data_IF_385763798644
#
_entry.id   IF_385763798644
#
_cell.length_a   1.000
_cell.length_b   1.000
_cell.length_c   1.000
_cell.angle_alpha   90.00
_cell.angle_beta   90.00
_cell.angle_gamma   90.00
#
_symmetry.space_group_name_H-M   'P 1'
#
loop_
_entity.id
_entity.type
_entity.pdbx_description
1 polymer ?
#
# COMPACT_ATOMS: atom_id res chain seq x y z
N UNK A 1 0.85 -24.73 9.28
CA UNK A 1 0.20 -23.72 9.33
C UNK A 1 0.23 -22.62 8.56
N UNK A 2 -0.22 -22.49 7.52
CA UNK A 2 0.33 -21.52 6.66
C UNK A 2 -0.18 -20.07 7.17
N UNK A 3 1.06 -19.39 8.20
CA UNK A 3 1.20 -18.07 8.35
C UNK A 3 1.52 -17.12 6.96
N UNK A 4 0.76 -17.49 6.33
CA UNK A 4 0.87 -16.09 4.58
C UNK A 4 0.72 -15.46 5.61
N UNK A 5 1.65 -14.05 6.64
CA UNK A 5 1.66 -12.74 6.75
C UNK A 5 1.12 -11.84 6.13
N UNK A 6 1.45 -12.52 4.70
CA UNK A 6 1.01 -11.93 3.20
C UNK A 6 0.04 -12.05 2.60
N UNK A 7 -1.08 -11.76 2.34
CA UNK A 7 -2.27 -12.51 1.17
C UNK A 7 -3.41 -12.25 1.12
N UNK A 8 -3.88 -12.02 0.37
CA UNK A 8 -5.17 -11.92 0.15
C UNK A 8 -5.95 -13.17 0.67
N UNK A 9 -7.25 -12.84 1.05
CA UNK A 9 -7.34 -14.58 1.76
C UNK A 9 -9.39 -13.79 1.60
N UNK A 10 -9.76 -15.23 0.86
CA UNK A 10 -11.12 -15.05 0.45
C UNK A 10 -12.20 -15.03 1.37
N UNK A 11 -12.80 -13.64 0.97
CA UNK A 11 -14.31 -14.09 2.22
C UNK A 11 -15.00 -13.51 1.30
N UNK A 12 -16.37 -13.85 1.78
CA UNK A 12 -17.94 -13.63 0.95
C UNK A 12 -18.15 -12.16 1.50
N UNK A 13 -17.59 -11.20 1.08
CA UNK A 13 -18.50 -9.64 0.89
C UNK A 13 -18.65 -9.14 0.24
N UNK A 14 -19.43 -8.05 -0.08
CA UNK A 14 -19.73 -7.33 -1.69
C UNK A 14 -18.39 -6.64 -1.68
N UNK A 15 -17.27 -6.49 -0.56
CA UNK A 15 -16.04 -5.72 -1.58
C UNK A 15 -15.48 -6.96 -2.06
N UNK A 16 -15.20 -8.23 -1.40
CA UNK A 16 -14.04 -8.86 -2.74
C UNK A 16 -15.09 -9.35 -3.86
N UNK A 17 -16.26 -9.40 -3.92
CA UNK A 17 -16.89 -9.41 -5.10
C UNK A 17 -16.83 -8.28 -6.04
N UNK A 18 -16.75 -7.13 -5.47
CA UNK A 18 -16.14 -6.13 -6.91
C UNK A 18 -14.85 -6.31 -7.81
N UNK A 19 -14.49 -6.00 -8.81
CA UNK A 19 -13.54 -5.80 -9.29
C UNK A 19 -12.17 -5.13 -8.71
N UNK A 20 -11.06 -5.93 -8.70
CA UNK A 20 -10.03 -5.54 -8.59
C UNK A 20 -9.61 -4.16 -9.07
N UNK A 21 -9.82 -3.62 -10.45
CA UNK A 21 -9.86 -2.75 -10.76
C UNK A 21 -10.57 -1.75 -10.58
N UNK A 22 -12.06 -1.67 -9.96
CA UNK A 22 -12.85 -0.77 -9.18
C UNK A 22 -11.75 -0.67 -8.07
N UNK A 23 -11.93 -1.38 -7.50
CA UNK A 23 -11.16 -1.24 -5.89
C UNK A 23 -9.55 -0.59 -6.27
N UNK A 24 -8.98 -0.58 -6.96
CA UNK A 24 -7.59 0.03 -7.43
C UNK A 24 -7.99 1.49 -7.96
N UNK A 25 -9.04 1.62 -8.87
CA UNK A 25 -9.57 3.01 -9.06
C UNK A 25 -9.77 3.92 -7.94
N UNK A 26 -10.59 3.28 -6.97
CA UNK A 26 -11.68 4.08 -5.88
C UNK A 26 -10.18 4.07 -4.95
N UNK A 27 -9.34 3.62 -4.62
CA UNK A 27 -7.88 3.44 -3.92
C UNK A 27 -7.53 4.75 -3.81
N UNK A 28 -6.64 4.92 -5.38
CA UNK A 28 -6.28 5.47 -6.32
C UNK A 28 -6.41 7.08 -5.99
N UNK A 29 -8.37 7.33 -6.64
CA UNK A 29 -8.60 8.65 -6.68
C UNK A 29 -8.92 8.70 -4.78
N UNK A 30 -9.15 7.75 -4.06
CA UNK A 30 -9.21 8.62 -2.67
C UNK A 30 -8.36 8.99 -1.78
N UNK A 31 -7.14 8.05 -2.29
CA UNK A 31 -5.65 8.57 -1.81
C UNK A 31 -5.01 9.98 -2.43
N UNK A 32 -5.29 10.41 -3.57
CA UNK A 32 -5.03 11.32 -4.31
C UNK A 32 -5.39 12.51 -3.70
N UNK A 33 -7.09 12.51 -3.76
CA UNK A 33 -7.60 13.46 -3.13
C UNK A 33 -7.36 13.73 -1.82
N UNK A 34 -7.34 12.99 -0.69
CA UNK A 34 -7.06 13.55 0.45
C UNK A 34 -5.54 13.54 0.47
N UNK A 35 -4.86 13.05 -0.10
CA UNK A 35 -3.38 14.13 0.08
C UNK A 35 -3.36 15.40 -0.25
N UNK A 36 -3.85 15.68 -1.38
CA UNK A 36 -3.80 16.88 -1.89
C UNK A 36 -4.22 17.74 -0.65
N UNK A 37 -5.73 17.46 -0.11
CA UNK A 37 -6.43 18.31 0.78
C UNK A 37 -5.71 18.64 1.94
N UNK A 38 -5.95 19.56 2.66
CA UNK A 38 -5.65 20.34 4.34
C UNK A 38 -6.92 20.20 4.84
N UNK A 39 -8.13 20.13 4.43
CA UNK A 39 -9.86 20.18 4.97
C UNK A 39 -9.80 18.72 5.99
N UNK A 40 -9.60 19.11 7.60
CA UNK A 40 -9.85 18.96 8.26
C UNK A 40 -11.04 17.50 8.55
N UNK A 41 -12.14 18.50 8.15
CA UNK A 41 -13.52 17.92 8.14
C UNK A 41 -13.51 16.80 7.71
N UNK A 42 -13.32 17.07 5.76
CA UNK A 42 -13.14 15.94 4.82
C UNK A 42 -12.25 14.94 5.28
N UNK A 43 -10.87 15.22 5.64
CA UNK A 43 -10.04 14.21 6.26
C UNK A 43 -10.70 13.29 7.48
N UNK A 44 -11.11 13.64 8.46
CA UNK A 44 -11.74 13.06 9.06
C UNK A 44 -13.45 12.06 8.58
N UNK A 45 -14.12 12.45 8.00
CA UNK A 45 -14.95 11.48 6.75
C UNK A 45 -14.45 11.18 6.17
N UNK A 46 -12.82 10.41 5.45
CA UNK A 46 -12.07 9.91 5.00
C UNK A 46 -12.03 8.70 5.91
N UNK A 47 -11.67 9.05 6.87
CA UNK A 47 -10.83 8.37 8.11
C UNK A 47 -11.53 7.20 8.46
N UNK A 48 -12.90 7.85 8.80
CA UNK A 48 -14.55 7.08 9.19
C UNK A 48 -14.35 5.91 7.78
N UNK A 49 -14.88 6.36 7.11
CA UNK A 49 -15.19 5.67 5.78
C UNK A 49 -14.10 5.18 5.49
N UNK A 50 -12.33 4.81 5.68
CA UNK A 50 -11.77 4.09 5.38
C UNK A 50 -11.87 2.51 6.65
N UNK A 51 -12.25 3.31 7.77
CA UNK A 51 -12.31 2.08 8.87
C UNK A 51 -13.81 1.63 8.42
N UNK A 52 -15.13 2.12 8.28
CA UNK A 52 -16.07 1.31 7.97
C UNK A 52 -15.73 0.41 6.46
N UNK A 53 -15.17 1.39 5.70
CA UNK A 53 -14.54 -0.55 4.51
C UNK A 53 -13.69 -1.35 5.05
N UNK A 54 -13.06 -1.47 5.90
CA UNK A 54 -12.37 -2.34 7.12
C UNK A 54 -13.57 -2.91 7.31
N UNK A 55 -14.37 -3.17 8.09
CA UNK A 55 -15.48 -3.04 9.14
C UNK A 55 -16.80 -4.19 7.80
N UNK A 56 -16.42 -3.66 6.61
CA UNK A 56 -17.15 -3.90 5.39
C UNK A 56 -16.80 -4.99 5.05
N UNK A 57 -15.54 -5.31 4.72
CA UNK A 57 -14.54 -5.92 4.46
C UNK A 57 -14.20 -7.18 5.52
N UNK A 58 -15.07 -7.56 6.58
CA UNK A 58 -15.08 -8.30 7.76
C UNK A 58 -13.06 -8.71 7.70
N UNK A 59 -12.05 -7.55 7.78
CA UNK A 59 -10.98 -7.84 8.17
C UNK A 59 -10.53 -7.78 9.45
N UNK A 60 -9.92 -8.91 10.06
CA UNK A 60 -9.82 -8.59 11.41
C UNK A 60 -8.90 -8.06 11.86
N UNK A 61 -8.47 -6.98 12.75
CA UNK A 61 -7.27 -6.63 13.59
C UNK A 61 -6.58 -7.18 13.47
N UNK A 62 -6.31 -8.85 13.71
CA UNK A 62 -4.99 -9.08 14.07
C UNK A 62 -4.25 -9.63 12.80
N UNK A 63 -5.05 -9.81 11.71
CA UNK A 63 -4.37 -9.46 10.42
C UNK A 63 -3.67 -8.52 10.19
N UNK A 64 -3.74 -6.88 10.28
CA UNK A 64 -3.04 -5.87 10.45
C UNK A 64 -2.50 -5.14 11.46
N UNK A 65 -2.53 -5.37 12.45
CA UNK A 65 -1.96 -5.37 13.96
C UNK A 65 -0.70 -4.66 13.54
N UNK A 66 0.30 -5.43 12.92
CA UNK A 66 1.69 -5.94 12.72
C UNK A 66 2.21 -4.47 11.72
N UNK A 67 1.54 -4.23 10.86
CA UNK A 67 1.23 -3.29 9.36
C UNK A 67 1.04 -2.13 10.11
N UNK A 68 -0.13 -2.10 11.11
CA UNK A 68 -0.63 -0.61 11.76
C UNK A 68 0.43 -0.31 12.99
N UNK A 69 1.05 -1.24 13.78
CA UNK A 69 1.82 -0.89 14.44
C UNK A 69 3.35 -0.04 14.08
N UNK A 70 3.41 -0.64 12.86
CA UNK A 70 4.41 -0.53 12.31
C UNK A 70 4.80 1.22 11.20
N UNK A 71 3.08 1.27 10.91
CA UNK A 71 3.03 2.61 10.07
C UNK A 71 2.65 3.49 11.14
N UNK A 72 2.03 3.29 12.13
CA UNK A 72 2.32 4.10 13.47
C UNK A 72 3.48 4.88 13.93
N UNK A 73 4.01 3.71 13.99
CA UNK A 73 5.48 3.71 14.49
C UNK A 73 6.15 5.13 13.18
N UNK A 74 6.01 4.72 12.74
CA UNK A 74 7.09 5.75 11.16
C UNK A 74 6.31 6.95 11.38
N UNK A 75 5.06 6.71 11.29
CA UNK A 75 4.24 8.30 11.15
C UNK A 75 4.74 8.93 12.59
N UNK A 76 4.63 8.32 13.35
CA UNK A 76 4.92 9.14 14.64
C UNK A 76 6.59 9.49 14.56
N UNK A 77 7.36 8.67 14.39
CA UNK A 77 8.79 9.50 13.93
C UNK A 77 8.72 10.40 12.64
N UNK A 78 7.95 10.59 12.04
CA UNK A 78 7.61 11.36 11.17
C UNK A 78 7.23 13.15 11.77
N UNK A 79 6.11 12.87 12.29
CA UNK A 79 5.59 13.88 12.85
C UNK A 79 6.71 14.32 14.01
N UNK A 80 7.13 13.54 14.59
CA UNK A 80 8.20 14.28 15.69
C UNK A 80 9.59 15.19 15.08
N UNK A 81 10.04 14.15 14.03
CA UNK A 81 11.00 14.66 12.65
C UNK A 81 10.14 16.30 12.25
N UNK A 82 9.17 16.56 12.03
CA UNK A 82 8.56 17.71 11.47
C UNK A 82 8.53 18.82 12.64
N UNK A 83 8.08 18.50 13.93
CA UNK A 83 8.13 19.26 14.83
C UNK A 83 9.13 19.48 15.25
N UNK A 84 10.51 19.18 15.42
CA UNK A 84 11.77 19.25 15.45
C UNK A 84 12.43 20.16 14.30
N UNK A 85 12.56 19.28 12.67
CA UNK A 85 13.45 20.53 12.31
C UNK A 85 12.77 21.50 11.51
N UNK A 86 11.23 21.49 11.53
CA UNK A 86 10.50 22.61 11.12
C UNK A 86 9.11 23.53 12.31
N UNK A 87 9.54 23.48 13.32
CA UNK A 87 8.54 23.94 14.31
C UNK A 87 7.47 25.47 13.89
N UNK A 88 7.92 26.12 12.84
CA UNK A 88 6.93 27.16 12.27
C UNK A 88 6.46 26.78 10.93
N UNK A 89 6.56 25.26 10.46
CA UNK A 89 5.96 25.51 9.06
C UNK A 89 4.18 25.80 9.38
N UNK A 90 3.79 25.38 9.91
CA UNK A 90 2.34 25.57 10.23
C UNK A 90 1.90 26.92 10.16
N UNK A 91 2.71 27.68 10.96
CA UNK A 91 2.31 29.57 11.54
C UNK A 91 2.54 29.79 9.71
N UNK A 92 3.74 29.92 8.88
CA UNK A 92 4.09 30.01 7.56
C UNK A 92 2.79 29.58 6.72
N UNK A 93 1.92 28.35 6.94
CA UNK A 93 0.97 28.27 5.97
C UNK A 93 -0.32 28.78 6.34
N UNK A 94 -0.93 29.12 8.10
CA UNK A 94 -2.23 29.00 7.71
C UNK A 94 -2.12 30.77 8.45
N UNK A 95 -0.83 31.56 8.35
CA UNK A 95 -0.70 33.29 8.68
C UNK A 95 -0.89 33.80 9.66
N UNK A 96 -1.07 32.90 11.12
CA UNK A 96 -1.28 33.81 12.23
C UNK A 96 -0.61 32.53 12.95
N UNK A 97 -0.22 32.83 13.94
CA UNK A 97 0.79 32.62 15.29
C UNK A 97 0.32 32.58 16.83
N UNK A 98 -0.31 31.45 17.24
CA UNK A 98 -0.75 31.26 18.41
C UNK A 98 0.36 30.20 19.27
N UNK A 99 1.20 31.14 19.81
CA UNK A 99 2.08 30.31 20.83
C UNK A 99 2.01 29.69 22.05
N UNK A 100 1.57 28.08 21.60
CA UNK A 100 0.87 27.91 23.23
C UNK A 100 2.34 27.10 23.84
N UNK A 101 3.64 26.51 23.60
CA UNK A 101 4.30 25.99 24.72
C UNK A 101 5.60 26.79 23.88
N UNK A 102 7.10 26.55 24.64
CA UNK A 102 8.63 26.92 24.02
C UNK A 102 8.61 28.43 24.17
N UNK A 103 9.75 28.58 23.90
CA UNK A 103 10.52 29.74 23.38
C UNK A 103 11.53 29.00 22.74
N UNK A 104 11.94 30.43 21.22
CA UNK A 104 12.78 30.43 20.44
C UNK A 104 12.89 29.18 19.52
N UNK A 105 13.40 28.37 18.88
CA UNK A 105 13.57 27.38 17.66
C UNK A 105 12.18 26.62 18.05
N UNK A 106 12.32 25.90 19.37
CA UNK A 106 11.26 24.82 19.70
C UNK A 106 10.02 25.11 19.94
N UNK A 107 9.85 26.48 19.17
CA UNK A 107 8.25 26.99 20.08
C UNK A 107 7.21 26.47 19.33
N UNK A 108 6.43 25.71 19.97
CA UNK A 108 4.86 24.94 19.67
C UNK A 108 3.62 25.47 19.58
N UNK A 109 3.15 25.96 17.95
CA UNK A 109 2.31 26.75 18.14
C UNK A 109 1.10 25.79 17.78
N UNK A 110 0.04 26.71 17.95
CA UNK A 110 -1.56 25.77 17.42
C UNK A 110 -1.42 25.80 16.06
N UNK A 111 -1.07 26.00 15.37
CA UNK A 111 -0.83 25.94 13.96
C UNK A 111 -0.39 24.68 13.65
N UNK A 112 0.98 24.92 13.96
CA UNK A 112 1.93 23.33 13.96
C UNK A 112 1.32 22.30 14.18
N UNK A 113 0.38 21.88 15.45
CA UNK A 113 -0.24 20.86 16.10
C UNK A 113 -1.59 20.55 14.93
N UNK A 114 -1.92 21.47 14.72
CA UNK A 114 -2.92 21.52 13.85
C UNK A 114 -2.77 21.11 12.39
N UNK A 115 -1.56 21.40 11.46
CA UNK A 115 -1.13 20.90 10.55
C UNK A 115 -0.42 19.47 10.96
N UNK A 116 -0.14 19.15 11.93
CA UNK A 116 0.28 17.64 12.38
C UNK A 116 -0.78 16.82 12.50
N UNK A 117 -1.94 17.19 12.91
CA UNK A 117 -3.14 16.46 13.06
C UNK A 117 -3.95 16.34 12.03
N UNK A 118 -3.66 16.76 10.67
CA UNK A 118 -3.69 17.07 9.19
C UNK A 118 -3.14 15.41 9.14
N UNK A 119 -1.75 15.75 8.91
CA UNK A 119 -0.63 14.32 8.79
C UNK A 119 -1.42 13.32 9.30
N UNK A 120 -1.35 12.75 10.74
CA UNK A 120 -1.91 12.11 11.45
C UNK A 120 -3.29 11.60 10.90
N UNK A 121 -4.22 12.64 10.52
CA UNK A 121 -5.81 12.34 9.33
C UNK A 121 -5.28 11.57 8.12
N UNK A 122 -4.22 12.19 7.60
CA UNK A 122 -3.75 11.49 6.08
C UNK A 122 -3.18 10.13 6.31
N UNK A 123 -2.24 9.65 7.34
CA UNK A 123 -1.46 8.24 7.88
C UNK A 123 -3.24 7.42 7.78
N UNK A 124 -4.08 7.95 9.02
CA UNK A 124 -5.02 7.27 9.61
C UNK A 124 -6.40 6.81 8.79
N UNK A 125 -6.63 7.54 7.54
CA UNK A 125 -7.40 7.14 6.31
C UNK A 125 -6.92 6.13 4.99
N UNK A 126 -5.30 6.60 4.69
CA UNK A 126 -4.65 6.14 3.62
C UNK A 126 -4.18 4.27 3.68
N UNK A 127 -4.03 4.67 5.30
CA UNK A 127 -3.62 3.08 5.52
C UNK A 127 -4.67 2.27 5.21
N UNK A 128 -6.35 2.57 6.18
CA UNK A 128 -6.95 1.34 6.02
C UNK A 128 -7.55 1.02 4.76
N UNK A 129 -7.84 1.99 3.65
CA UNK A 129 -7.81 2.28 2.28
C UNK A 129 -7.07 1.18 1.27
N UNK A 130 -5.75 1.19 1.58
CA UNK A 130 -4.54 0.21 1.40
C UNK A 130 -5.05 -1.09 2.22
N UNK A 131 -5.04 -1.40 3.16
CA UNK A 131 -5.09 -2.56 3.67
C UNK A 131 -6.66 -3.55 3.24
N UNK A 132 -7.74 -2.56 2.92
CA UNK A 132 -8.98 -3.31 1.45
C UNK A 132 -8.28 -3.39 0.51
N UNK A 133 -7.62 -2.95 -0.18
CA UNK A 133 -7.10 -3.43 -1.32
C UNK A 133 -6.28 -4.41 -1.73
N UNK A 134 -5.69 -4.70 -0.58
CA UNK A 134 -4.34 -5.72 -0.58
C UNK A 134 -5.28 -6.90 0.23
N UNK A 135 -5.70 -6.95 0.78
CA UNK A 135 -6.45 -8.10 1.41
C UNK A 135 -7.97 -8.95 1.01
N UNK A 136 -8.38 -7.43 -0.11
CA UNK A 136 -9.60 -7.97 -1.02
C UNK A 136 -9.36 -7.96 -2.35
N UNK A 137 -8.36 -8.36 -2.59
CA UNK A 137 -7.93 -8.23 -4.29
C UNK A 137 -7.17 -9.18 -4.51
N UNK A 138 -7.74 -10.46 -5.13
CA UNK A 138 -6.74 -11.77 -6.17
C UNK A 138 -5.26 -11.53 -6.85
N UNK A 139 -4.08 -11.74 -6.18
CA UNK A 139 -3.08 -10.67 -6.72
C UNK A 139 -2.80 -11.05 -8.20
N UNK A 140 -3.55 -12.32 -8.66
CA UNK A 140 -3.67 -12.06 -10.05
C UNK A 140 -4.53 -11.66 -11.26
N UNK A 141 -6.16 -11.90 -10.11
CA UNK A 141 -6.51 -10.22 -10.23
C UNK A 141 -6.40 -9.30 -10.72
N UNK A 142 -5.55 -8.99 -9.43
CA UNK A 142 -4.83 -7.14 -9.42
C UNK A 142 -3.69 -7.18 -10.94
N UNK A 143 -3.10 -7.87 -10.94
CA UNK A 143 -2.53 -7.70 -12.72
C UNK A 143 -3.33 -7.82 -13.80
N UNK A 144 -4.33 -9.01 -13.78
CA UNK A 144 -5.38 -8.68 -14.88
C UNK A 144 -5.86 -7.38 -14.90
N UNK A 145 -5.97 -7.03 -13.75
CA UNK A 145 -7.10 -5.22 -13.75
C UNK A 145 -6.13 -3.97 -14.20
N UNK A 146 -4.64 -4.25 -14.15
CA UNK A 146 -3.77 -2.73 -14.51
C UNK A 146 -3.66 -2.99 -15.99
N UNK A 147 -4.01 -4.40 -16.93
CA UNK A 147 -4.26 -4.17 -18.35
C UNK A 147 -5.70 -3.47 -18.34
N UNK A 148 -6.54 -4.05 -17.81
CA UNK A 148 -7.73 -2.77 -18.19
C UNK A 148 -7.65 -1.44 -18.34
N UNK A 149 -6.39 -0.51 -17.27
CA UNK A 149 -6.48 0.94 -17.13
C UNK A 149 -4.92 1.34 -17.71
N UNK A 150 -4.99 0.63 -19.37
CA UNK A 150 -4.08 0.98 -19.93
C UNK A 150 -3.07 0.79 -19.55
N UNK A 151 -2.69 -0.22 -18.84
CA UNK A 151 -1.17 -0.77 -18.90
C UNK A 151 -1.00 -1.88 -19.74
N UNK A 152 0.48 -1.69 -20.13
CA UNK A 152 0.79 -2.73 -21.49
C UNK A 152 0.79 -4.24 -20.52
N UNK A 153 -0.21 -4.68 -21.66
CA UNK A 153 -0.33 -6.45 -21.35
C UNK A 153 1.24 -7.33 -21.29
N UNK A 154 2.12 -6.67 -21.51
CA UNK A 154 3.60 -7.24 -20.99
C UNK A 154 3.85 -6.81 -19.60
N UNK A 155 3.66 -5.62 -19.34
CA UNK A 155 4.22 -5.53 -17.77
C UNK A 155 3.21 -5.71 -16.72
N UNK A 156 1.64 -6.18 -17.24
CA UNK A 156 0.69 -6.59 -16.57
C UNK A 156 1.08 -8.20 -16.37
N UNK A 157 1.32 -8.28 -17.45
CA UNK A 157 1.80 -10.11 -17.44
C UNK A 157 3.00 -10.46 -16.49
N UNK A 158 4.20 -9.54 -16.76
CA UNK A 158 5.30 -9.70 -15.91
C UNK A 158 4.62 -9.18 -14.24
N UNK A 159 4.17 -8.84 -13.72
CA UNK A 159 3.30 -8.67 -12.24
C UNK A 159 2.53 -9.94 -12.03
N UNK A 160 1.92 -10.44 -12.97
CA UNK A 160 0.99 -11.43 -12.54
C UNK A 160 2.53 -13.02 -11.99
N UNK A 161 3.12 -12.97 -13.27
CA UNK A 161 4.33 -13.70 -13.07
C UNK A 161 4.73 -13.91 -11.73
N UNK A 162 5.63 -12.53 -11.37
CA UNK A 162 5.79 -12.37 -10.20
C UNK A 162 5.26 -12.69 -9.07
N UNK A 163 3.88 -12.41 -9.06
CA UNK A 163 3.24 -12.77 -7.55
C UNK A 163 3.11 -14.17 -7.68
N UNK A 164 2.72 -14.83 -8.88
CA UNK A 164 2.69 -16.20 -8.99
C UNK A 164 3.86 -17.37 -8.55
N UNK A 165 5.38 -16.50 -8.37
CA UNK A 165 6.89 -17.03 -8.45
C UNK A 165 6.89 -16.59 -6.62
N UNK A 166 5.98 -15.65 -6.29
CA UNK A 166 6.83 -15.88 -4.89
C UNK A 166 6.67 -16.46 -3.82
N UNK A 167 5.59 -18.09 -3.66
CA UNK A 167 5.52 -18.79 -3.23
C UNK A 167 6.62 -19.90 -3.64
N UNK A 168 6.90 -19.71 -4.55
CA UNK A 168 8.32 -20.79 -5.13
C UNK A 168 9.88 -19.96 -4.62
N UNK A 169 9.65 -19.52 -5.03
CA UNK A 169 10.95 -18.53 -4.44
C UNK A 169 11.10 -18.87 -2.72
N UNK A 170 9.78 -18.39 -1.97
CA UNK A 170 9.78 -19.18 -0.50
C UNK A 170 10.54 -20.06 -0.42
N UNK A 171 9.57 -21.18 -1.40
CA UNK A 171 10.47 -22.63 -1.01
C UNK A 171 11.63 -22.68 -1.35
N UNK A 172 11.89 -22.19 -2.24
CA UNK A 172 13.22 -22.55 -3.05
C UNK A 172 14.34 -21.79 -1.87
N UNK A 173 13.76 -20.11 -0.97
CA UNK A 173 14.62 -20.01 -0.02
C UNK A 173 14.81 -21.05 1.25
N UNK A 174 13.64 -21.79 1.64
CA UNK A 174 13.62 -22.82 2.65
C UNK A 174 14.26 -23.85 1.92
N UNK A 175 13.98 -24.28 1.02
CA UNK A 175 14.99 -25.56 0.98
C UNK A 175 16.54 -25.55 1.15
N UNK A 176 16.80 -24.60 0.26
CA UNK A 176 18.28 -23.68 0.05
C UNK A 176 19.11 -23.25 0.96
N UNK A 177 18.09 -22.84 2.49
CA UNK A 177 18.62 -22.37 3.87
C UNK A 177 18.64 -23.91 4.72
N UNK A 178 17.53 -24.76 4.39
CA UNK A 178 18.24 -26.12 5.34
C UNK A 178 19.11 -26.76 4.73
N UNK A 179 19.60 -26.81 3.64
CA UNK A 179 21.01 -27.60 2.92
C UNK A 179 21.84 -26.83 3.29
N UNK A 180 22.27 -25.57 3.53
CA UNK A 180 23.43 -24.39 3.95
C UNK A 180 23.22 -24.41 5.73
N UNK A 181 22.17 -25.10 6.37
CA UNK A 181 22.28 -25.24 7.63
C UNK A 181 23.22 -26.73 7.92
N UNK A 182 22.83 -27.90 7.18
CA UNK A 182 23.13 -28.40 7.16
C UNK A 182 24.55 -28.63 6.89
N UNK A 183 25.07 -28.06 6.32
CA UNK A 183 26.80 -27.56 5.61
C UNK A 183 27.66 -26.53 6.91
N UNK A 184 26.55 -26.42 8.13
CA UNK A 184 27.62 -26.31 9.06
C UNK A 184 27.07 -24.37 9.21
N UNK A 185 26.81 -23.94 8.13
CA UNK A 185 25.83 -22.09 7.80
C UNK A 185 25.09 -22.07 9.11
N UNK A 186 25.29 -21.62 10.31
CA UNK A 186 24.28 -21.12 11.18
C UNK A 186 24.11 -19.95 11.44
N UNK A 187 22.74 -19.81 10.95
CA UNK A 187 22.11 -18.81 10.51
C UNK A 187 21.12 -18.31 11.87
N UNK A 188 21.04 -18.87 12.62
CA UNK A 188 20.30 -18.68 14.20
C UNK A 188 20.70 -17.08 14.59
N UNK A 189 19.85 -16.59 15.32
CA UNK A 189 20.41 -15.37 16.65
C UNK A 189 21.26 -15.82 17.52
N UNK A 190 21.95 -17.04 17.59
CA UNK A 190 23.16 -17.77 18.28
C UNK A 190 24.54 -17.42 17.56
N UNK A 191 24.57 -17.22 16.66
CA UNK A 191 25.89 -17.07 15.86
C UNK A 191 25.68 -15.75 15.67
N UNK A 192 27.32 -15.51 15.80
CA UNK A 192 28.28 -13.80 15.61
C UNK A 192 27.56 -12.86 13.99
N UNK A 193 27.26 -11.65 14.12
CA UNK A 193 26.60 -10.46 12.94
C UNK A 193 27.37 -11.36 11.50
N UNK A 194 28.27 -11.35 11.96
CA UNK A 194 29.72 -11.74 10.57
C UNK A 194 29.36 -13.36 10.08
N UNK A 195 28.96 -13.90 10.78
CA UNK A 195 28.35 -15.67 10.85
C UNK A 195 27.53 -15.44 9.58
N UNK A 196 26.58 -14.81 10.66
CA UNK A 196 24.93 -15.08 9.71
C UNK A 196 24.72 -14.14 8.73
N UNK A 197 25.87 -13.14 8.58
CA UNK A 197 26.10 -12.51 7.02
C UNK A 197 26.75 -13.50 6.11
N UNK A 198 27.96 -13.82 6.32
CA UNK A 198 28.20 -14.55 5.20
C UNK A 198 27.20 -16.05 5.07
N UNK A 199 26.34 -16.60 5.92
CA UNK A 199 25.12 -17.57 6.06
C UNK A 199 24.45 -17.30 4.97
N UNK A 200 23.89 -15.88 5.04
CA UNK A 200 23.20 -15.25 4.45
C UNK A 200 23.44 -15.08 2.74
N UNK A 201 24.54 -14.84 2.44
CA UNK A 201 25.28 -14.53 1.39
C UNK A 201 25.05 -16.80 0.41
N UNK A 202 25.84 -17.24 1.46
CA UNK A 202 25.63 -18.56 0.38
C UNK A 202 23.95 -19.40 0.14
N UNK A 203 22.71 -18.35 0.73
CA UNK A 203 21.53 -18.40 0.45
C UNK A 203 21.46 -18.02 -0.88
N UNK A 204 21.35 -16.72 -0.69
CA UNK A 204 21.18 -15.81 -1.83
C UNK A 204 21.94 -16.16 -3.11
N UNK A 205 23.24 -16.55 -2.97
CA UNK A 205 23.87 -16.24 -4.50
C UNK A 205 22.81 -18.01 -4.91
N UNK A 206 22.71 -19.26 -4.11
CA UNK A 206 22.14 -20.14 -4.89
C UNK A 206 20.74 -20.25 -5.45
N UNK A 207 19.79 -19.44 -4.51
CA UNK A 207 18.61 -18.39 -5.10
C UNK A 207 19.00 -17.98 -6.23
N UNK A 208 19.29 -16.74 -6.65
CA UNK A 208 19.80 -16.09 -7.46
C UNK A 208 20.17 -17.27 -9.18
N UNK A 209 21.24 -18.14 -8.61
CA UNK A 209 21.32 -18.82 -10.16
C UNK A 209 19.96 -19.95 -10.39
N UNK A 210 19.36 -20.21 -9.17
CA UNK A 210 17.99 -20.79 -9.47
C UNK A 210 17.11 -20.30 -9.85
N UNK A 211 16.88 -18.75 -9.78
CA UNK A 211 15.67 -18.00 -10.40
C UNK A 211 16.44 -17.68 -11.81
N UNK A 212 17.28 -17.20 -12.09
CA UNK A 212 18.22 -17.37 -13.31
C UNK A 212 17.60 -18.26 -14.66
N UNK A 213 17.93 -19.44 -13.82
CA UNK A 213 17.51 -20.77 -14.92
C UNK A 213 16.26 -20.76 -15.37
N UNK A 214 15.45 -20.58 -13.72
CA UNK A 214 14.07 -20.24 -14.18
C UNK A 214 13.69 -19.53 -14.84
N UNK A 215 13.97 -18.06 -15.11
CA UNK A 215 13.60 -17.11 -15.98
C UNK A 215 13.84 -17.48 -18.03
N UNK A 216 15.16 -18.67 -17.73
CA UNK A 216 15.40 -19.23 -19.28
C UNK A 216 14.34 -19.82 -19.25
N UNK A 217 13.85 -20.81 -18.84
CA UNK A 217 13.03 -21.70 -19.06
C UNK A 217 11.72 -21.33 -19.50
N UNK A 218 11.16 -20.68 -18.48
CA UNK A 218 9.84 -19.37 -18.47
C UNK A 218 10.00 -19.13 -19.97
N UNK A 219 10.79 -18.19 -19.98
CA UNK A 219 11.52 -17.50 -21.60
C UNK A 219 11.32 -17.76 -22.51
N UNK A 220 12.20 -19.23 -22.67
CA UNK A 220 11.92 -19.94 -23.92
C UNK A 220 10.51 -20.79 -23.92
N UNK A 221 9.77 -21.03 -23.06
CA UNK A 221 8.30 -21.77 -23.20
C UNK A 221 7.58 -20.87 -23.37
N UNK A 222 7.50 -19.12 -23.06
CA UNK A 222 6.59 -17.64 -23.64
C UNK A 222 7.05 -17.94 -24.63
N UNK A 223 8.32 -17.65 -25.39
CA UNK A 223 8.46 -17.51 -26.97
C UNK A 223 7.93 -18.73 -27.84
N UNK A 224 7.92 -19.98 -27.31
CA UNK A 224 7.62 -21.31 -27.98
C UNK A 224 5.58 -21.31 -28.39
N UNK A 225 5.20 -20.30 -27.08
CA UNK A 225 3.89 -19.83 -27.09
C UNK A 225 3.53 -18.70 -27.63
N UNK A 226 4.52 -18.07 -28.71
CA UNK A 226 3.85 -16.64 -28.82
C UNK A 226 3.77 -15.61 -28.16
N UNK A 227 4.31 -15.81 -27.22
CA UNK A 227 4.07 -14.64 -25.68
C UNK A 227 5.01 -13.12 -26.95
N UNK A 228 4.14 -12.79 -26.91
CA UNK A 228 4.56 -11.01 -27.86
C UNK A 228 4.39 -10.42 -29.42
N UNK A 229 4.10 -11.50 -29.82
CA UNK A 229 3.35 -11.56 -31.16
C UNK A 229 2.52 -10.75 -31.57
N UNK A 230 1.33 -10.25 -30.62
CA UNK A 230 -0.38 -9.11 -30.58
C UNK A 230 -0.09 -8.24 -29.81
N UNK A 231 -0.17 -7.28 -29.60
CA UNK A 231 -0.57 -6.17 -29.22
C UNK A 231 -1.55 -6.30 -27.96
N UNK A 232 -2.36 -7.58 -28.31
CA UNK A 232 -3.31 -7.12 -26.90
C UNK A 232 -3.51 -8.94 -26.92
N UNK A 233 -4.33 -9.27 -25.96
CA UNK A 233 -4.21 -10.78 -25.21
C UNK A 233 -4.96 -10.47 -24.32
N UNK A 234 -6.35 -11.90 -24.54
CA UNK A 234 -6.68 -12.24 -23.13
C UNK A 234 -6.52 -12.60 -21.97
N UNK A 235 -7.15 -12.62 -21.03
CA UNK A 235 -6.94 -12.50 -19.39
C UNK A 235 -7.96 -13.63 -18.99
N UNK A 236 -7.65 -15.07 -18.65
CA UNK A 236 -8.41 -15.86 -18.04
C UNK A 236 -9.23 -15.36 -16.64
N UNK A 237 -7.81 -14.65 -15.88
CA UNK A 237 -8.60 -14.63 -14.67
C UNK A 237 -9.68 -13.00 -14.38
N UNK A 238 -9.84 -12.77 -15.81
CA UNK A 238 -10.41 -11.41 -16.05
C UNK A 238 -11.83 -11.53 -15.12
N UNK A 239 -12.46 -10.78 -14.57
CA UNK A 239 -13.41 -10.82 -13.51
C UNK A 239 -14.40 -9.60 -14.26
N UNK A 240 -15.56 -9.87 -14.96
CA UNK A 240 -16.91 -8.69 -15.29
C UNK A 240 -17.09 -7.83 -14.92
N UNK A 241 -16.88 -6.78 -15.69
CA UNK A 241 -17.71 -6.04 -14.55
C UNK A 241 -18.93 -5.60 -14.57
N UNK A 242 -19.34 -5.57 -13.19
CA UNK A 242 -20.21 -5.99 -12.02
C UNK A 242 -20.93 -4.60 -12.15
N UNK A 243 -22.30 -4.19 -11.94
CA UNK A 243 -23.20 -3.43 -11.07
C UNK A 243 -22.40 -2.55 -9.74
N UNK A 244 -21.78 -3.41 -9.05
CA UNK A 244 -20.91 -3.09 -8.18
C UNK A 244 -20.05 -2.55 -8.02
N UNK A 245 -19.10 -2.80 -9.58
CA UNK A 245 -18.05 -1.78 -9.74
C UNK A 245 -18.40 -0.20 -10.30
N UNK A 246 -19.48 -0.40 -10.89
CA UNK A 246 -19.65 0.90 -11.19
C UNK A 246 -20.02 1.64 -9.87
N UNK A 247 -21.10 1.18 -9.20
CA UNK A 247 -21.48 1.80 -7.71
C UNK A 247 -20.34 2.39 -6.78
N UNK A 248 -19.18 1.69 -7.08
CA UNK A 248 -17.63 1.72 -6.41
C UNK A 248 -17.19 2.91 -7.10
N UNK A 249 -17.03 3.12 -8.59
CA UNK A 249 -16.12 3.97 -9.40
C UNK A 249 -17.18 5.37 -8.83
N UNK A 250 -18.82 5.50 -9.28
CA UNK A 250 -19.72 6.38 -8.95
C UNK A 250 -19.22 6.97 -7.21
N UNK A 251 -19.45 6.35 -6.72
CA UNK A 251 -19.26 6.89 -4.86
C UNK A 251 -17.82 7.21 -4.76
N UNK A 252 -16.38 6.52 -5.45
CA UNK A 252 -15.14 7.38 -5.33
C UNK A 252 -15.27 8.58 -5.98
N UNK A 253 -15.53 8.93 -7.12
CA UNK A 253 -15.71 9.73 -8.28
C UNK A 253 -16.88 11.21 -7.42
N UNK A 254 -17.89 10.79 -6.97
CA UNK A 254 -18.55 11.47 -5.93
C UNK A 254 -17.60 12.34 -4.88
N UNK A 255 -17.08 11.54 -4.17
CA UNK A 255 -16.07 11.67 -3.07
C UNK A 255 -15.11 12.65 -3.78
N UNK A 256 -14.48 12.44 -4.90
CA UNK A 256 -13.26 13.46 -4.93
C UNK A 256 -14.15 14.96 -5.52
N UNK A 257 -15.23 14.41 -6.35
CA UNK A 257 -16.09 16.08 -6.41
C UNK A 257 -16.25 17.02 -5.44
N UNK A 258 -16.90 16.28 -4.47
CA UNK A 258 -17.09 16.93 -2.41
C UNK A 258 -15.48 17.76 -2.17
N UNK A 259 -14.44 16.83 -2.45
CA UNK A 259 -13.29 17.56 -1.96
C UNK A 259 -12.71 18.82 -2.89
N UNK A 260 -12.70 18.03 -4.23
CA UNK A 260 -12.59 19.46 -5.37
C UNK A 260 -13.42 20.63 -5.09
N UNK A 261 -14.95 20.59 -4.97
CA UNK A 261 -15.80 21.41 -4.46
C UNK A 261 -15.30 22.18 -2.88
N UNK A 262 -15.00 21.77 -2.04
CA UNK A 262 -14.89 22.08 -0.75
C UNK A 262 -13.15 22.85 -1.13
N UNK A 263 -12.13 22.61 -2.20
CA UNK A 263 -11.41 23.75 -2.69
C UNK A 263 -11.76 24.63 -2.99
N UNK A 264 -12.85 25.03 -3.74
CA UNK A 264 -13.17 25.99 -4.41
C UNK A 264 -14.02 26.74 -3.21
N UNK A 265 -14.98 26.17 -1.92
CA UNK A 265 -15.63 26.96 -1.30
C UNK A 265 -14.55 27.67 0.17
N UNK A 266 -13.22 26.97 0.35
CA UNK A 266 -12.37 27.22 1.06
C UNK A 266 -11.68 28.22 0.51
N UNK A 267 -11.72 28.33 -0.77
CA UNK A 267 -10.75 29.54 -1.34
C UNK A 267 -9.42 28.64 -1.86
N UNK A 268 -9.36 27.60 -1.47
CA UNK A 268 -7.51 26.97 -1.60
C UNK A 268 -7.90 25.45 -1.10
N UNK A 269 -6.47 24.88 -1.37
CA UNK A 269 -6.51 23.38 -0.44
C UNK A 269 -6.64 23.07 0.93
N UNK A 270 -6.69 24.41 1.80
CA UNK A 270 -6.73 24.55 3.17
C UNK A 270 -8.22 24.71 3.85
N UNK A 271 -8.27 24.58 4.85
CA UNK A 271 -9.43 24.78 5.73
C UNK A 271 -8.40 25.52 7.09
N UNK A 272 -8.97 26.82 7.05
CA UNK A 272 -8.14 28.19 8.01
C UNK A 272 -8.82 27.96 9.31
N UNK A 273 -9.01 27.07 10.48
CA UNK A 273 -9.71 27.33 11.63
C UNK A 273 -9.64 28.78 12.15
N UNK A 274 -8.63 29.48 11.85
CA UNK A 274 -7.58 30.37 12.59
C UNK A 274 -7.15 32.27 12.04
N UNK A 275 -8.67 31.74 11.47
CA UNK A 275 -8.97 33.43 10.64
C UNK A 275 -10.35 33.45 11.09
#
# INVERSE_FOLDING_TARGET
MDNSLFGYKARNTWINHATGTAKLVGFLALTTIGMISYDTRFLIALTILSFVLIKMAHIKYQEYALLLKLVLFIGLINLVMITVLAPQYGEQLYGTKHVMFGSGWFTITQEQLFYELNLLLKYLFSFPLSIVLLFTTNPSEFAAGLNKIGVPYKVAYAVAITLRYIPDVQSDYRTISLAQQARGYEISKKSSLIQRMKGTVQIILPLVFSSLGRIDTISQAMELRRFGRYNKRSWYQEQRFSMRDVAMILWSTLIVVIGVLLFITNGGRMWNPFK
#
